data_IF_543268038268
#
_entry.id   IF_543268038268
#
_cell.length_a   1.000
_cell.length_b   1.000
_cell.length_c   1.000
_cell.angle_alpha   90.00
_cell.angle_beta   90.00
_cell.angle_gamma   90.00
#
_symmetry.space_group_name_H-M   'P 1'
#
loop_
_entity.id
_entity.type
_entity.pdbx_description
1 polymer ?
#
# COMPACT_ATOMS: atom_id res chain seq x y z
N UNK A 1 -4.41 10.15 4.55
CA UNK A 1 -3.07 10.80 5.37
C UNK A 1 -1.74 11.25 4.42
N UNK A 2 -1.18 12.01 5.20
CA UNK A 2 0.68 12.45 5.21
C UNK A 2 0.83 11.52 6.06
N UNK A 3 1.89 10.40 5.15
CA UNK A 3 2.32 9.09 6.14
C UNK A 3 4.22 9.44 6.09
N UNK A 4 4.48 10.50 5.38
CA UNK A 4 6.06 10.50 5.09
C UNK A 4 6.00 12.14 4.51
N UNK A 5 6.29 12.91 6.24
CA UNK A 5 6.30 14.54 6.14
C UNK A 5 7.38 14.57 5.44
N UNK A 6 8.82 14.08 5.27
CA UNK A 6 10.22 14.38 4.77
C UNK A 6 10.31 14.12 2.86
N UNK A 7 9.06 13.78 2.37
CA UNK A 7 8.94 13.58 1.20
C UNK A 7 7.80 13.98 0.49
N UNK A 8 6.82 14.21 1.76
CA UNK A 8 5.53 14.78 1.29
C UNK A 8 4.92 13.31 0.90
N UNK A 9 5.01 12.20 1.46
CA UNK A 9 4.53 10.90 0.84
C UNK A 9 3.01 10.80 1.49
N UNK A 10 2.03 10.57 0.58
CA UNK A 10 1.01 10.14 1.22
C UNK A 10 0.56 8.80 1.00
N UNK A 11 -0.44 8.38 2.44
CA UNK A 11 -1.38 6.89 2.29
C UNK A 11 -1.51 6.15 0.93
N UNK A 12 -2.48 7.80 0.32
CA UNK A 12 -2.98 6.91 -1.51
C UNK A 12 -1.34 6.72 -2.15
N UNK A 13 -0.59 7.45 -2.18
CA UNK A 13 0.60 7.01 -3.04
C UNK A 13 1.06 5.34 -2.45
N UNK A 14 0.91 5.40 -1.00
CA UNK A 14 1.56 4.13 -0.52
C UNK A 14 0.85 2.77 -1.14
N UNK A 15 -0.71 3.43 -0.99
CA UNK A 15 -1.51 2.34 -1.91
C UNK A 15 -1.64 2.24 -3.21
N UNK A 16 -1.25 3.42 -3.97
CA UNK A 16 -1.17 2.87 -5.30
C UNK A 16 0.19 2.12 -5.71
N UNK A 17 1.19 2.39 -4.80
CA UNK A 17 2.53 1.94 -4.96
C UNK A 17 1.87 -0.19 -4.84
N UNK A 18 1.02 0.07 -3.94
CA UNK A 18 0.91 -1.66 -3.31
C UNK A 18 0.42 -2.08 -4.10
N UNK A 19 -0.92 -1.69 -5.21
CA UNK A 19 -1.45 -2.13 -6.13
C UNK A 19 -1.06 -1.95 -7.82
N UNK A 20 0.23 -1.14 -7.47
CA UNK A 20 1.15 -1.14 -8.83
C UNK A 20 2.27 -2.49 -8.56
N UNK A 21 2.06 -3.32 -7.99
CA UNK A 21 3.00 -4.61 -7.51
C UNK A 21 4.15 -4.69 -6.79
N UNK A 22 4.15 -3.54 -5.93
CA UNK A 22 5.21 -3.42 -5.14
C UNK A 22 4.69 -3.91 -3.46
N UNK A 23 5.19 -4.97 -3.01
CA UNK A 23 4.90 -5.70 -1.76
C UNK A 23 6.10 -5.93 -0.95
N UNK A 24 6.82 -4.78 -0.88
CA UNK A 24 7.86 -4.89 0.10
C UNK A 24 8.16 -3.19 0.48
N UNK A 25 8.22 -2.79 1.77
CA UNK A 25 8.99 -1.81 2.18
C UNK A 25 10.19 -0.95 1.37
N UNK A 26 10.90 -1.77 0.56
CA UNK A 26 12.48 -1.55 0.07
C UNK A 26 11.82 -0.80 -1.16
N UNK A 27 10.86 -1.44 -2.22
CA UNK A 27 10.33 -1.58 -3.15
C UNK A 27 9.82 0.30 -3.34
N UNK A 28 8.29 0.07 -1.90
CA UNK A 28 7.74 1.78 -1.49
C UNK A 28 8.95 2.66 -1.30
N UNK A 29 9.70 2.09 -0.64
CA UNK A 29 11.13 3.46 -0.33
C UNK A 29 11.85 3.97 -1.64
N UNK A 30 12.31 2.81 -2.49
CA UNK A 30 12.71 2.81 -3.72
C UNK A 30 11.98 3.95 -4.97
N UNK A 31 10.72 3.70 -4.92
CA UNK A 31 9.72 4.58 -6.00
C UNK A 31 9.47 5.91 -5.29
N UNK A 32 9.06 6.05 -3.76
CA UNK A 32 8.75 7.44 -3.50
C UNK A 32 9.17 7.67 -2.40
N UNK A 33 10.50 7.32 -2.01
CA UNK A 33 11.49 7.69 -0.96
C UNK A 33 10.70 7.54 0.92
N UNK A 34 9.71 6.79 0.68
CA UNK A 34 9.15 6.65 2.22
C UNK A 34 10.52 6.28 3.23
N UNK A 35 10.50 7.36 4.19
CA UNK A 35 11.51 6.60 5.53
C UNK A 35 13.08 6.84 4.75
N UNK A 36 13.35 7.00 3.81
CA UNK A 36 14.64 7.48 3.43
C UNK A 36 15.59 8.74 4.08
N UNK A 37 14.91 9.24 5.00
CA UNK A 37 15.62 10.88 5.82
C UNK A 37 15.91 10.36 7.24
N UNK A 38 14.38 10.69 7.90
CA UNK A 38 14.51 10.94 9.31
C UNK A 38 13.77 9.64 9.60
N UNK A 39 13.33 8.50 8.71
CA UNK A 39 12.65 7.11 9.43
C UNK A 39 11.16 6.99 10.28
N UNK A 40 10.98 8.18 10.65
CA UNK A 40 10.11 8.17 11.81
C UNK A 40 8.66 7.52 11.71
N UNK A 41 8.69 7.65 9.68
CA UNK A 41 7.09 7.12 9.14
C UNK A 41 7.13 5.60 8.81
N UNK A 42 8.55 5.13 9.26
CA UNK A 42 8.47 3.71 8.71
C UNK A 42 7.70 2.62 9.50
N UNK A 43 7.15 2.93 10.49
CA UNK A 43 6.25 1.92 11.38
C UNK A 43 4.93 1.94 10.74
N UNK A 44 4.52 3.14 10.63
CA UNK A 44 3.16 3.35 10.23
C UNK A 44 3.50 2.97 8.23
N UNK A 45 4.02 3.04 7.62
CA UNK A 45 4.40 3.05 6.60
C UNK A 45 4.20 1.08 5.85
N UNK A 46 4.71 0.89 7.26
CA UNK A 46 4.51 -0.83 6.95
C UNK A 46 3.23 -0.94 7.29
N UNK A 47 2.44 -0.56 8.06
CA UNK A 47 1.00 -0.89 8.63
C UNK A 47 0.41 -0.62 7.41
N UNK A 48 0.12 0.47 6.65
CA UNK A 48 -0.31 0.71 5.39
C UNK A 48 -0.16 -0.08 4.62
N UNK A 49 1.12 -0.95 4.15
CA UNK A 49 1.40 -1.75 3.27
C UNK A 49 0.74 -2.77 3.57
N UNK A 50 0.55 -3.67 4.56
CA UNK A 50 0.18 -4.83 5.56
C UNK A 50 -1.35 -4.87 5.19
N UNK A 51 -1.98 -3.44 5.39
CA UNK A 51 -3.46 -3.16 5.29
C UNK A 51 -3.50 -3.28 3.57
N UNK A 52 -3.41 -2.35 3.27
CA UNK A 52 -3.44 -2.33 1.54
C UNK A 52 -3.43 -3.73 1.01
N UNK A 53 -2.53 -4.31 1.30
CA UNK A 53 -2.21 -6.15 0.52
C UNK A 53 -3.75 -6.72 1.75
N UNK A 54 -3.79 -6.69 2.86
CA UNK A 54 -5.06 -7.15 2.88
C UNK A 54 -6.58 -6.89 2.83
N UNK A 55 -6.58 -5.35 2.25
CA UNK A 55 -7.70 -5.24 1.32
C UNK A 55 -7.70 -5.87 -0.06
N UNK A 56 -6.33 -5.88 -0.67
CA UNK A 56 -6.17 -6.51 -1.92
C UNK A 56 -6.65 -8.02 -2.01
N UNK A 57 -6.15 -8.75 -1.49
CA UNK A 57 -6.75 -10.33 -1.19
C UNK A 57 -8.32 -10.20 -0.45
N UNK A 58 -8.80 -9.50 0.02
CA UNK A 58 -10.18 -8.93 0.24
C UNK A 58 -10.82 -9.47 -0.69
N UNK A 59 -10.50 -8.07 -2.18
CA UNK A 59 -11.22 -7.45 -2.92
C UNK A 59 -11.03 -8.78 -4.32
N UNK A 60 -10.10 -9.79 -4.46
CA UNK A 60 -9.69 -10.93 -4.95
C UNK A 60 -10.86 -11.67 -4.45
N UNK A 61 -11.41 -11.99 -3.37
CA UNK A 61 -12.01 -13.16 -3.38
C UNK A 61 -13.90 -12.49 -3.42
N UNK A 62 -13.93 -11.64 -3.61
CA UNK A 62 -15.05 -10.65 -3.82
C UNK A 62 -15.98 -10.33 -4.69
N UNK A 63 -15.09 -10.36 -5.88
CA UNK A 63 -14.52 -10.10 -7.04
C UNK A 63 -14.80 -11.34 -7.85
N UNK A 64 -14.61 -12.55 -7.58
CA UNK A 64 -14.67 -14.14 -7.80
C UNK A 64 -16.80 -14.04 -7.56
N UNK A 65 -16.80 -13.77 -6.43
CA UNK A 65 -18.52 -13.29 -6.37
C UNK A 65 -19.28 -12.90 -7.38
N UNK A 66 -18.85 -11.83 -7.79
CA UNK A 66 -19.71 -11.25 -9.13
C UNK A 66 -19.98 -11.76 -10.04
N UNK A 67 -18.99 -13.03 -10.52
CA UNK A 67 -19.62 -13.93 -11.60
C UNK A 67 -20.10 -15.07 -11.35
N UNK A 68 -20.60 -15.38 -10.20
CA UNK A 68 -20.94 -16.83 -9.23
C UNK A 68 -22.94 -16.48 -9.45
N UNK A 69 -22.94 -14.86 -9.74
CA UNK A 69 -24.82 -14.90 -9.99
C UNK A 69 -25.15 -15.08 -11.19
N UNK A 70 -24.58 -15.22 -12.23
CA UNK A 70 -25.25 -15.49 -14.13
C UNK A 70 -25.03 -16.70 -14.06
N UNK A 71 -25.02 -17.54 -13.39
CA UNK A 71 -25.59 -19.05 -13.41
C UNK A 71 -26.74 -19.81 -13.14
#
# INVERSE_FOLDING_TARGET
MYVCICHAVTEKQIKQAVTDGMDSMRDVRGCLGVGSQCGKCVCHAKDVITQSQQELAIKVSVDYTSCQKVA
#
